data_IF_416087411827
#
_entry.id   IF_416087411827
#
_cell.length_a   1.000
_cell.length_b   1.000
_cell.length_c   1.000
_cell.angle_alpha   90.00
_cell.angle_beta   90.00
_cell.angle_gamma   90.00
#
_symmetry.space_group_name_H-M   'P 1'
#
loop_
_entity.id
_entity.type
_entity.pdbx_description
1 polymer ?
#
# COMPACT_ATOMS: atom_id res chain seq x y z
N UNK A 1 -9.16 14.85 -13.88
CA UNK A 1 -8.40 14.06 -14.43
C UNK A 1 -9.09 12.74 -14.03
N UNK A 2 -8.88 11.58 -15.60
CA UNK A 2 -9.25 10.41 -15.47
C UNK A 2 -8.62 9.10 -14.89
N UNK A 3 -8.63 8.23 -13.79
CA UNK A 3 -7.93 7.53 -13.51
C UNK A 3 -7.84 5.97 -14.70
N UNK A 4 -6.41 6.27 -15.19
CA UNK A 4 -6.59 5.53 -16.06
C UNK A 4 -6.45 4.02 -15.64
N UNK A 5 -5.79 3.48 -14.40
CA UNK A 5 -5.87 2.19 -13.64
C UNK A 5 -6.52 2.05 -12.64
N UNK A 6 -7.07 0.61 -12.60
CA UNK A 6 -7.71 0.40 -11.22
C UNK A 6 -6.71 0.06 -10.23
N UNK A 7 -6.58 0.68 -9.07
CA UNK A 7 -5.53 -0.26 -7.96
C UNK A 7 -6.07 -1.12 -6.81
N UNK A 8 -5.48 -2.64 -7.10
CA UNK A 8 -6.45 -3.21 -6.47
C UNK A 8 -5.05 -4.20 -5.50
N UNK A 9 -5.35 -4.49 -4.35
CA UNK A 9 -4.42 -4.79 -3.16
C UNK A 9 -4.86 -6.57 -2.98
N UNK A 10 -3.63 -7.50 -3.49
CA UNK A 10 -3.24 -9.02 -3.28
C UNK A 10 -3.79 -8.96 -1.42
N UNK A 11 -4.40 -10.80 -1.22
CA UNK A 11 -4.88 -10.63 0.61
C UNK A 11 -3.26 -10.32 0.91
N UNK A 12 -2.06 -10.97 0.59
CA UNK A 12 -1.24 -11.29 1.21
C UNK A 12 -0.94 -9.78 1.60
N UNK A 13 -1.08 -8.21 0.69
CA UNK A 13 -0.41 -7.72 0.35
C UNK A 13 -1.94 -6.51 1.51
N UNK A 14 -2.75 -6.75 1.84
CA UNK A 14 -3.50 -6.26 3.09
C UNK A 14 -3.17 -6.79 3.92
N UNK A 15 -3.20 -8.40 4.29
CA UNK A 15 -2.70 -8.87 5.77
C UNK A 15 -1.91 -7.74 6.49
N UNK A 16 -0.61 -7.70 5.54
CA UNK A 16 0.64 -6.96 5.98
C UNK A 16 0.20 -5.49 6.47
N UNK A 17 -0.94 -4.71 5.48
CA UNK A 17 -1.32 -3.65 6.34
C UNK A 17 -2.00 -3.26 7.59
N UNK A 18 -2.83 -4.68 7.47
CA UNK A 18 -3.21 -4.52 8.84
C UNK A 18 -2.64 -5.32 10.01
N UNK A 19 -1.96 -6.22 9.72
CA UNK A 19 -0.88 -6.28 10.98
C UNK A 19 -0.23 -5.44 11.38
N UNK A 20 0.34 -4.42 10.58
CA UNK A 20 0.34 -3.10 10.94
C UNK A 20 0.09 -2.40 11.70
N UNK A 21 -1.11 -2.05 11.23
CA UNK A 21 -2.40 -1.48 11.98
C UNK A 21 -2.57 -1.66 12.99
N UNK A 22 -2.53 -2.82 13.46
CA UNK A 22 -2.80 -3.75 14.86
C UNK A 22 -1.76 -3.27 15.46
N UNK A 23 -0.40 -3.73 15.09
CA UNK A 23 1.01 -3.14 15.93
C UNK A 23 0.50 -1.57 16.37
N UNK A 24 0.65 -0.56 15.33
CA UNK A 24 0.15 0.87 15.77
C UNK A 24 -0.90 1.12 16.96
N UNK A 25 -1.98 0.12 16.94
CA UNK A 25 -3.40 -0.23 17.81
C UNK A 25 -2.70 -0.06 19.13
N UNK A 26 -1.86 -1.29 19.08
CA UNK A 26 -1.40 -1.72 20.37
C UNK A 26 -0.38 -0.98 21.12
N UNK A 27 0.49 -0.22 20.19
CA UNK A 27 1.52 1.15 20.85
C UNK A 27 0.60 2.41 21.21
N UNK A 28 -0.08 2.89 20.55
CA UNK A 28 -1.15 3.62 20.43
C UNK A 28 -1.88 3.91 21.60
N UNK A 29 -2.34 2.40 21.87
CA UNK A 29 -3.82 2.33 22.54
C UNK A 29 -4.86 3.19 22.16
N UNK A 30 -5.01 2.91 20.49
CA UNK A 30 -6.23 3.75 19.68
C UNK A 30 -6.42 3.27 18.73
N UNK A 31 -7.64 3.01 18.66
CA UNK A 31 -8.39 2.03 17.21
C UNK A 31 -7.91 3.55 16.31
N UNK A 32 -8.38 4.68 16.91
CA UNK A 32 -8.72 5.65 15.36
C UNK A 32 -7.37 6.03 14.81
N UNK A 33 -6.10 5.97 15.60
CA UNK A 33 -4.92 6.08 14.76
C UNK A 33 -4.73 5.36 14.04
N UNK A 34 -5.32 3.91 13.99
CA UNK A 34 -4.73 2.72 12.83
C UNK A 34 -5.84 2.48 12.19
N UNK A 35 -6.70 2.87 12.55
CA UNK A 35 -7.99 3.18 11.26
C UNK A 35 -7.13 4.00 10.34
N UNK A 36 -7.16 5.46 10.67
CA UNK A 36 -6.71 6.67 10.24
C UNK A 36 -5.27 6.06 9.35
N UNK A 37 -4.26 5.09 9.65
CA UNK A 37 -3.00 5.03 8.86
C UNK A 37 -3.22 4.06 8.44
N UNK A 38 -4.48 3.19 8.23
CA UNK A 38 -4.97 2.33 7.22
C UNK A 38 -5.37 3.06 5.92
N UNK A 39 -6.18 4.67 6.06
CA UNK A 39 -7.16 4.76 5.32
C UNK A 39 -5.89 6.00 4.58
N UNK A 40 -5.08 6.18 5.34
CA UNK A 40 -4.00 7.20 4.89
C UNK A 40 -3.16 6.42 3.58
N UNK A 41 -2.48 4.92 4.03
CA UNK A 41 -2.04 4.18 3.50
C UNK A 41 -2.73 3.76 1.84
N UNK A 42 -4.11 3.44 1.89
CA UNK A 42 -4.75 3.36 0.85
C UNK A 42 -5.17 4.43 0.09
N UNK A 43 -4.71 5.81 0.44
CA UNK A 43 -5.04 7.23 -0.11
C UNK A 43 -3.82 6.94 -1.17
N UNK A 44 -2.91 7.19 0.07
CA UNK A 44 -1.39 7.16 -0.87
C UNK A 44 -1.40 6.17 -1.89
N UNK A 45 -1.46 5.10 -1.63
CA UNK A 45 -1.42 3.90 -2.98
C UNK A 45 -2.48 4.12 -4.40
N UNK A 46 -3.58 4.83 -3.84
CA UNK A 46 -4.33 5.38 -5.22
C UNK A 46 -4.01 6.23 -5.92
N UNK A 47 -2.34 6.82 -5.75
CA UNK A 47 -2.08 7.75 -6.77
C UNK A 47 -1.36 7.15 -7.91
N UNK A 48 -0.91 5.90 -7.51
CA UNK A 48 -0.58 4.59 -8.29
C UNK A 48 -1.45 4.40 -9.47
N UNK A 49 -2.84 4.83 -9.58
CA UNK A 49 -4.12 5.03 -10.62
C UNK A 49 -3.72 5.69 -12.12
N UNK A 50 -2.64 6.87 -11.22
CA UNK A 50 -2.70 8.20 -12.33
C UNK A 50 -0.81 7.97 -12.70
N UNK A 51 0.25 6.90 -12.25
CA UNK A 51 1.44 7.19 -12.92
C UNK A 51 1.88 5.71 -13.18
N UNK A 52 0.97 4.92 -13.69
CA UNK A 52 1.01 3.39 -13.50
C UNK A 52 1.41 3.17 -14.73
N UNK A 53 1.23 4.14 -16.20
CA UNK A 53 1.50 4.05 -17.21
C UNK A 53 3.42 4.04 -17.58
N UNK A 54 3.71 5.08 -16.47
CA UNK A 54 5.31 4.72 -16.50
C UNK A 54 5.76 3.77 -16.44
N UNK A 55 4.73 2.53 -15.55
CA UNK A 55 5.38 1.91 -15.05
C UNK A 55 4.87 0.30 -15.80
N UNK A 56 4.50 0.23 -16.80
CA UNK A 56 3.95 -0.94 -17.72
C UNK A 56 5.33 -1.47 -18.46
N UNK A 57 5.95 -2.02 -17.62
CA UNK A 57 7.15 -2.38 -18.76
C UNK A 57 6.84 -4.12 -18.30
N UNK A 58 5.77 -4.75 -17.88
CA UNK A 58 5.56 -6.03 -16.91
C UNK A 58 6.95 -6.37 -16.09
N UNK A 59 7.22 -5.26 -15.05
CA UNK A 59 8.21 -5.92 -14.07
C UNK A 59 7.59 -5.40 -12.70
N UNK A 60 8.22 -5.78 -11.71
CA UNK A 60 7.87 -5.40 -10.03
C UNK A 60 8.26 -4.26 -9.63
N UNK A 61 7.67 -3.15 -9.77
CA UNK A 61 8.30 -1.73 -9.04
C UNK A 61 8.07 -1.54 -7.86
N UNK A 62 8.36 -0.78 -7.02
CA UNK A 62 7.83 -0.32 -5.25
C UNK A 62 7.70 1.04 -5.54
N UNK A 63 6.70 1.51 -5.01
CA UNK A 63 6.11 2.79 -4.61
C UNK A 63 6.69 2.79 -3.59
N UNK A 64 7.25 3.87 -3.04
CA UNK A 64 7.44 4.92 -1.70
C UNK A 64 5.80 5.05 -1.47
N UNK A 65 5.38 5.05 -0.05
CA UNK A 65 4.53 5.62 0.66
C UNK A 65 4.97 6.89 1.45
N UNK A 66 4.22 6.98 2.81
CA UNK A 66 4.61 8.08 3.65
C UNK A 66 5.53 6.86 4.63
N UNK A 67 6.36 7.99 5.55
CA UNK A 67 6.98 7.51 6.98
C UNK A 67 7.78 5.88 6.84
N UNK A 68 8.40 6.05 5.05
CA UNK A 68 9.50 4.82 4.74
C UNK A 68 8.97 3.76 4.66
N UNK A 69 7.15 3.40 4.73
CA UNK A 69 6.41 2.62 4.21
C UNK A 69 6.07 2.34 2.93
N UNK A 70 6.13 1.40 1.94
CA UNK A 70 6.27 1.12 0.53
C UNK A 70 5.37 0.13 0.49
N UNK A 71 5.26 0.02 -1.23
CA UNK A 71 4.51 -1.10 -1.82
C UNK A 71 5.32 -1.83 -2.55
N UNK A 72 5.14 -3.11 -3.46
CA UNK A 72 5.85 -3.33 -4.36
C UNK A 72 4.56 -4.02 -5.10
N UNK A 73 4.03 -3.78 -6.61
CA UNK A 73 3.45 -3.39 -7.75
C UNK A 73 3.66 -3.88 -8.80
N UNK A 74 2.87 -4.27 -9.97
CA UNK A 74 2.63 -4.78 -10.63
C UNK A 74 1.54 -4.27 -11.77
N UNK A 75 2.14 -3.66 -13.22
CA UNK A 75 1.13 -3.27 -13.74
C UNK A 75 0.62 -3.84 -14.75
N UNK A 76 -0.29 -4.39 -15.17
CA UNK A 76 -1.44 -5.86 -15.28
C UNK A 76 -2.71 -4.77 -16.18
N UNK A 77 -2.29 -5.05 -17.27
CA UNK A 77 -3.35 -4.25 -18.52
C UNK A 77 -3.83 -2.87 -17.92
N UNK A 78 -5.29 -2.80 -16.98
CA UNK A 78 -5.65 -1.80 -17.00
C UNK A 78 -5.67 -1.44 -15.47
N UNK A 79 -4.92 -2.46 -14.68
CA UNK A 79 -5.04 -2.42 -13.04
C UNK A 79 -3.47 -2.40 -12.57
N UNK A 80 -3.20 -2.00 -11.67
CA UNK A 80 -2.00 -1.66 -11.03
C UNK A 80 -2.13 -2.95 -9.76
N UNK A 81 -1.21 -4.00 -9.62
CA UNK A 81 -1.67 -5.28 -8.47
C UNK A 81 -0.62 -4.54 -7.52
N UNK A 82 -0.80 -4.59 -6.03
CA UNK A 82 -0.17 -4.17 -5.27
C UNK A 82 0.16 -5.99 -4.54
N UNK A 83 1.06 -6.62 -4.76
CA UNK A 83 1.52 -7.53 -4.56
C UNK A 83 2.02 -7.44 -3.05
N UNK A 84 2.66 -6.80 -2.48
CA UNK A 84 2.62 -6.59 -1.20
C UNK A 84 3.07 -5.43 -0.27
N UNK A 85 2.85 -5.43 0.91
CA UNK A 85 3.23 -4.35 2.10
C UNK A 85 4.35 -4.08 2.26
N UNK A 86 5.44 -3.04 2.59
CA UNK A 86 6.60 -3.17 3.07
C UNK A 86 6.67 -2.21 4.08
N UNK A 87 6.10 -2.42 5.40
CA UNK A 87 5.65 -1.64 6.52
C UNK A 87 7.49 -1.40 7.09
N UNK A 88 7.53 0.31 7.36
CA UNK A 88 8.54 0.51 8.06
C UNK A 88 8.65 -0.01 9.49
N UNK A 89 10.23 -0.63 9.64
CA UNK A 89 10.70 -0.94 10.80
C UNK A 89 9.61 -2.36 10.81
N UNK A 90 10.46 -3.55 11.27
CA UNK A 90 10.25 -5.09 11.68
C UNK A 90 8.90 -5.01 12.53
N UNK A 91 8.03 -5.81 12.64
CA UNK A 91 7.36 -5.95 14.14
C UNK A 91 8.49 -7.17 14.33
N UNK A 92 9.43 -6.90 15.65
CA UNK A 92 9.95 -7.80 16.23
C UNK A 92 9.03 -8.57 17.84
N UNK A 93 8.37 -8.95 17.72
CA UNK A 93 7.94 -9.60 18.98
C UNK A 93 8.85 -10.90 19.16
#
# INVERSE_FOLDING_TARGET
>A
MKQDYIVRWSEIARFQLLDKAEYIKEQSQSPEVADKFIDDIERLAEKLSYIASAYNDGKFHIFPLKNGHSVKFLVIKNYVMIYAFHPKGLNIG
#
